data_IF_401986572105
#
_entry.id   IF_401986572105
#
_cell.length_a   1.000
_cell.length_b   1.000
_cell.length_c   1.000
_cell.angle_alpha   90.00
_cell.angle_beta   90.00
_cell.angle_gamma   90.00
#
_symmetry.space_group_name_H-M   'P 1'
#
loop_
_entity.id
_entity.type
_entity.pdbx_description
1 polymer ?
#
# COMPACT_ATOMS: atom_id res chain seq x y z
N UNK A 1 13.54 31.38 4.77
CA UNK A 1 13.09 30.02 4.50
C UNK A 1 12.06 29.61 5.21
N UNK A 2 10.35 29.59 5.31
CA UNK A 2 9.54 28.83 5.58
C UNK A 2 10.03 27.32 5.71
N UNK A 3 10.57 26.70 7.26
CA UNK A 3 11.03 25.04 6.66
C UNK A 3 9.52 24.31 6.91
N UNK A 4 9.22 24.18 5.24
CA UNK A 4 8.18 23.25 4.81
C UNK A 4 8.09 21.82 6.14
N UNK A 5 7.76 21.80 6.54
CA UNK A 5 7.34 20.72 7.55
C UNK A 5 7.54 19.12 6.81
N UNK A 6 8.37 18.30 6.99
CA UNK A 6 8.32 17.26 6.06
C UNK A 6 6.86 16.29 6.32
N UNK A 7 6.51 15.80 5.81
CA UNK A 7 5.06 14.86 5.79
C UNK A 7 5.56 13.38 6.37
N UNK A 8 4.96 13.37 7.49
CA UNK A 8 5.33 11.91 8.36
C UNK A 8 4.20 11.08 6.89
N UNK A 9 4.48 9.78 6.77
CA UNK A 9 4.21 9.02 6.13
C UNK A 9 4.36 7.43 6.86
N UNK A 10 2.73 7.02 7.32
CA UNK A 10 2.46 5.68 7.82
C UNK A 10 3.25 4.68 6.74
N UNK A 11 3.86 3.53 7.10
CA UNK A 11 3.96 2.40 6.16
C UNK A 11 3.63 1.20 7.10
N UNK A 12 2.30 0.62 6.40
CA UNK A 12 2.35 -0.88 6.52
C UNK A 12 3.23 -1.92 6.62
N UNK A 13 3.96 -2.41 7.97
CA UNK A 13 5.04 -3.35 7.94
C UNK A 13 4.90 -4.67 7.33
N UNK A 14 5.46 -5.40 6.71
CA UNK A 14 5.04 -6.24 5.95
C UNK A 14 5.53 -7.71 7.59
N UNK A 15 4.67 -9.01 7.90
CA UNK A 15 4.89 -9.63 8.78
C UNK A 15 5.64 -10.80 8.78
N UNK A 16 6.23 -11.23 9.46
CA UNK A 16 6.67 -12.94 9.73
C UNK A 16 6.02 -13.80 10.41
N UNK A 17 5.10 -14.83 10.18
CA UNK A 17 4.06 -15.60 11.13
C UNK A 17 5.19 -16.41 11.85
N UNK A 18 6.19 -16.90 11.56
CA UNK A 18 7.03 -18.07 11.81
C UNK A 18 7.97 -17.17 13.13
N UNK A 19 8.21 -16.30 12.97
CA UNK A 19 9.36 -15.40 14.14
C UNK A 19 8.67 -13.98 14.71
N UNK A 20 7.06 -14.15 14.34
CA UNK A 20 6.08 -13.53 14.78
C UNK A 20 6.40 -11.79 15.04
N UNK A 21 7.11 -10.96 13.77
CA UNK A 21 8.27 -10.24 13.74
C UNK A 21 7.94 -9.12 12.41
N UNK A 22 7.48 -7.79 13.10
CA UNK A 22 7.66 -7.18 12.01
C UNK A 22 8.80 -6.85 11.00
N UNK A 23 8.49 -6.37 9.81
CA UNK A 23 9.69 -5.83 9.10
C UNK A 23 9.32 -5.24 7.67
N UNK A 24 10.85 -4.51 7.21
CA UNK A 24 10.49 -3.49 5.89
C UNK A 24 11.28 -3.63 5.04
N UNK A 25 11.11 -3.66 3.99
CA UNK A 25 12.16 -3.69 2.72
C UNK A 25 13.28 -2.20 3.34
N UNK A 26 13.85 -2.03 2.79
CA UNK A 26 14.63 -0.73 2.87
C UNK A 26 14.29 0.09 1.64
N UNK A 27 13.55 -0.19 0.39
CA UNK A 27 13.29 0.09 -0.35
C UNK A 27 12.20 1.16 -0.23
N UNK A 28 11.47 1.06 0.57
CA UNK A 28 9.72 1.15 0.95
C UNK A 28 10.30 2.94 1.32
N UNK A 29 10.99 2.53 2.51
CA UNK A 29 11.32 4.14 3.00
C UNK A 29 12.42 4.85 2.44
N UNK A 30 13.46 4.47 1.87
CA UNK A 30 14.21 5.05 0.95
C UNK A 30 13.65 6.14 -0.15
N UNK A 31 12.65 5.36 -1.17
CA UNK A 31 11.81 6.09 -1.95
C UNK A 31 11.37 7.17 -1.36
N UNK A 32 10.32 7.30 -0.20
CA UNK A 32 9.60 8.18 0.77
C UNK A 32 10.39 9.22 0.84
N UNK A 33 12.00 9.29 1.77
CA UNK A 33 12.74 9.64 1.89
C UNK A 33 13.33 10.90 0.83
N UNK A 34 13.50 10.38 -0.49
CA UNK A 34 14.29 11.23 -1.50
C UNK A 34 12.98 12.10 -1.87
N UNK A 35 11.41 11.49 -1.82
CA UNK A 35 10.72 12.89 -1.89
C UNK A 35 10.36 13.60 -1.12
N UNK A 36 11.15 13.70 0.02
CA UNK A 36 11.40 14.45 1.52
C UNK A 36 10.39 14.53 2.36
N UNK A 37 9.61 13.15 2.56
CA UNK A 37 8.79 12.82 3.25
C UNK A 37 9.53 11.85 4.62
N UNK A 38 8.50 11.45 6.05
CA UNK A 38 9.51 10.67 6.88
C UNK A 38 9.01 9.82 6.49
N UNK A 39 9.18 8.65 6.66
CA UNK A 39 8.68 7.32 6.56
C UNK A 39 8.51 7.02 8.21
N UNK A 40 7.56 6.18 8.18
CA UNK A 40 7.44 6.06 9.95
C UNK A 40 6.54 4.58 10.15
N UNK A 41 7.11 3.41 10.04
CA UNK A 41 6.29 1.79 10.48
C UNK A 41 5.50 2.16 11.26
N UNK A 42 4.52 1.83 11.25
CA UNK A 42 3.51 1.35 12.03
C UNK A 42 3.07 0.23 12.14
N UNK A 43 2.52 -0.40 14.17
CA UNK A 43 2.17 -1.42 14.25
C UNK A 43 1.23 -2.16 13.69
N UNK A 44 1.05 -3.03 13.41
CA UNK A 44 -0.46 -3.41 12.66
C UNK A 44 -1.55 -3.72 14.02
N UNK A 45 -2.47 -3.21 13.83
CA UNK A 45 -3.94 -3.34 15.00
C UNK A 45 -4.96 -3.14 14.15
N UNK A 46 -5.86 -3.20 14.85
CA UNK A 46 -7.60 -3.66 15.12
C UNK A 46 -8.26 -2.49 15.72
N UNK A 47 -7.41 -1.84 16.65
CA UNK A 47 -7.39 -0.97 17.47
C UNK A 47 -7.96 0.78 16.88
N UNK A 48 -9.48 0.38 16.96
CA UNK A 48 -9.57 2.01 16.11
C UNK A 48 -9.40 3.36 17.02
N UNK A 49 -9.12 3.52 18.56
CA UNK A 49 -7.97 4.21 18.74
C UNK A 49 -7.25 4.69 18.16
N UNK A 50 -6.29 3.74 17.99
CA UNK A 50 -4.99 3.43 17.59
C UNK A 50 -4.92 4.14 15.98
N UNK A 51 -5.69 3.63 15.61
CA UNK A 51 -6.02 3.69 13.73
C UNK A 51 -6.21 4.96 13.97
N UNK A 52 -7.36 5.88 14.58
CA UNK A 52 -7.82 7.09 14.79
C UNK A 52 -6.35 8.56 15.13
N UNK A 53 -5.57 7.65 15.71
CA UNK A 53 -4.34 8.60 15.96
C UNK A 53 -3.17 8.58 14.94
N UNK A 54 -2.97 7.03 14.27
CA UNK A 54 -2.36 7.48 12.85
C UNK A 54 -3.10 8.48 11.97
N UNK A 55 -4.14 8.17 11.65
CA UNK A 55 -5.01 9.36 10.79
C UNK A 55 -4.86 10.54 11.30
N UNK A 56 -5.09 11.01 11.88
CA UNK A 56 -4.36 12.56 12.89
C UNK A 56 -2.73 12.70 12.74
N UNK A 57 -1.59 11.72 12.93
CA UNK A 57 -0.24 12.24 12.59
C UNK A 57 0.11 11.91 11.20
N UNK A 58 -0.31 11.41 10.44
CA UNK A 58 0.14 10.56 9.14
C UNK A 58 -0.51 11.69 8.45
N UNK A 59 0.84 12.49 7.03
CA UNK A 59 -0.29 12.79 6.37
C UNK A 59 -0.63 12.23 5.11
N UNK A 60 -0.45 10.88 4.76
CA UNK A 60 -1.02 9.68 4.29
C UNK A 60 -0.50 8.32 4.56
N UNK A 61 -0.56 7.83 3.91
CA UNK A 61 -0.07 5.69 4.02
C UNK A 61 0.13 5.00 3.38
N UNK A 62 1.27 4.12 3.01
CA UNK A 62 1.63 3.72 2.34
C UNK A 62 1.53 1.67 2.86
N UNK A 63 0.35 1.35 1.46
CA UNK A 63 0.53 -0.46 2.17
C UNK A 63 1.35 -0.85 1.40
N UNK A 64 2.07 -1.55 2.12
CA UNK A 64 3.37 -2.58 1.33
C UNK A 64 2.81 -3.59 0.78
N UNK A 65 3.38 -4.55 0.36
CA UNK A 65 3.30 -5.92 -0.03
C UNK A 65 3.28 -6.66 0.85
N UNK A 66 3.04 -8.32 1.09
CA UNK A 66 2.81 -9.01 2.09
C UNK A 66 2.20 -10.33 1.87
N UNK A 67 1.16 -10.65 2.71
CA UNK A 67 0.65 -11.86 2.91
C UNK A 67 -0.89 -11.33 1.83
N UNK A 68 -0.90 -12.83 1.09
CA UNK A 68 -2.23 -12.61 0.17
C UNK A 68 -3.52 -12.46 1.53
N UNK A 69 -4.24 -11.50 0.68
CA UNK A 69 -5.16 -11.19 1.13
C UNK A 69 -6.16 -12.11 1.22
N UNK A 70 -7.06 -12.62 3.02
CA UNK A 70 -7.64 -14.00 2.87
C UNK A 70 -9.13 -13.87 2.18
N UNK A 71 -9.54 -14.90 1.41
CA UNK A 71 -10.18 -15.15 0.44
C UNK A 71 -11.64 -14.84 0.80
N UNK A 72 -11.63 -15.14 2.28
CA UNK A 72 -12.92 -14.61 3.03
C UNK A 72 -13.30 -13.53 3.11
N UNK A 73 -12.31 -12.24 2.81
CA UNK A 73 -12.47 -11.28 2.62
C UNK A 73 -13.71 -10.90 1.44
N UNK A 74 -13.20 -11.72 0.67
CA UNK A 74 -14.04 -11.43 -0.22
C UNK A 74 -14.99 -12.25 -0.96
N UNK A 75 -15.77 -13.18 0.41
CA UNK A 75 -16.60 -14.47 0.22
C UNK A 75 -16.22 -15.36 -0.88
N UNK A 76 -14.74 -15.74 -0.65
CA UNK A 76 -14.52 -16.84 -1.36
C UNK A 76 -13.62 -18.30 -0.45
N UNK A 77 -13.48 -19.50 -0.89
CA UNK A 77 -12.62 -20.43 -0.32
C UNK A 77 -11.38 -20.29 -0.83
N UNK A 78 -10.61 -20.43 0.44
CA UNK A 78 -8.57 -20.59 0.28
C UNK A 78 -8.35 -21.50 -0.57
N UNK A 79 -8.10 -21.31 -1.95
CA UNK A 79 -7.58 -22.41 -2.74
C UNK A 79 -6.14 -22.74 -2.85
N UNK A 80 -5.83 -24.14 -3.22
CA UNK A 80 -3.94 -24.55 -3.16
C UNK A 80 -3.27 -23.70 -3.64
N UNK A 81 -3.00 -22.56 -4.07
CA UNK A 81 -2.52 -21.19 -4.53
C UNK A 81 -2.26 -20.71 -3.89
N UNK A 82 -3.44 -19.86 -2.83
CA UNK A 82 -3.29 -18.70 -1.98
C UNK A 82 -2.02 -19.13 -1.10
N UNK A 83 -1.47 -18.02 -0.89
CA UNK A 83 -0.42 -17.94 -0.19
C UNK A 83 -0.57 -17.93 1.61
N UNK A 84 0.22 -17.65 2.34
CA UNK A 84 -0.19 -17.09 3.69
C UNK A 84 -1.33 -15.95 3.52
N UNK A 85 -1.97 -15.93 4.76
CA UNK A 85 -3.04 -14.23 5.09
C UNK A 85 -2.79 -14.15 6.10
N UNK A 86 -2.30 -12.94 6.58
CA UNK A 86 -2.42 -12.20 8.02
C UNK A 86 -3.81 -11.86 8.45
N UNK A 87 -3.91 -11.81 9.65
CA UNK A 87 -5.90 -11.49 9.82
C UNK A 87 -5.66 -10.27 10.08
N UNK A 88 -4.56 -9.81 10.84
CA UNK A 88 -4.44 -8.65 11.61
C UNK A 88 -3.90 -7.16 10.39
N UNK A 89 -3.40 -7.84 9.11
CA UNK A 89 -3.13 -7.34 7.75
C UNK A 89 -4.86 -6.92 7.33
N UNK A 90 -5.34 -7.93 7.14
CA UNK A 90 -6.21 -7.78 6.90
C UNK A 90 -7.65 -7.07 6.98
N UNK A 91 -7.77 -6.82 8.10
CA UNK A 91 -8.46 -5.98 9.19
C UNK A 91 -7.84 -4.64 8.64
N UNK A 92 -6.67 -4.35 8.99
CA UNK A 92 -6.04 -2.96 8.65
C UNK A 92 -6.50 -2.35 7.53
N UNK A 93 -5.99 -3.36 6.58
CA UNK A 93 -6.35 -3.06 5.03
C UNK A 93 -7.73 -3.06 4.24
N UNK A 94 -8.75 -3.24 4.95
CA UNK A 94 -10.33 -3.13 5.07
C UNK A 94 -10.41 -1.33 5.17
N UNK A 95 -9.64 -0.93 5.66
CA UNK A 95 -9.69 0.63 5.69
C UNK A 95 -9.10 1.25 4.41
N UNK A 96 -8.08 0.75 3.64
CA UNK A 96 -7.34 1.22 2.57
C UNK A 96 -6.99 0.28 1.32
N UNK A 97 -7.45 0.26 0.60
CA UNK A 97 -6.88 -0.56 -1.00
C UNK A 97 -6.19 -1.46 -0.90
N UNK A 98 -6.51 -2.64 -1.45
CA UNK A 98 -6.03 -3.94 -1.62
C UNK A 98 -4.97 -3.98 -2.83
N UNK A 99 -3.90 -4.18 -2.80
CA UNK A 99 -2.66 -5.01 -4.29
C UNK A 99 -2.03 -6.24 -3.50
N UNK A 100 -2.12 -7.67 -4.17
CA UNK A 100 -0.92 -7.87 -4.52
C UNK A 100 -0.90 -9.28 -5.28
N UNK A 101 -0.06 -10.29 -6.28
CA UNK A 101 0.83 -10.63 -7.49
C UNK A 101 0.65 -12.07 -7.87
N UNK A 102 0.27 -12.78 -6.96
CA UNK A 102 -1.27 -14.19 -7.02
C UNK A 102 -2.43 -13.97 -8.02
N UNK A 103 -2.62 -12.30 -7.55
CA UNK A 103 -4.16 -12.71 -7.86
C UNK A 103 -4.27 -11.46 -8.42
N UNK A 104 -4.68 -11.07 -9.85
CA UNK A 104 -4.83 -10.18 -10.51
C UNK A 104 -6.48 -9.73 -10.19
N UNK A 105 -6.86 -8.33 -10.53
CA UNK A 105 -8.60 -7.94 -10.28
C UNK A 105 -9.34 -8.33 -11.53
N UNK A 106 -9.82 -9.46 -10.73
CA UNK A 106 -10.95 -10.12 -11.90
C UNK A 106 -12.14 -8.99 -11.71
N UNK A 107 -12.39 -8.54 -11.04
CA UNK A 107 -13.54 -7.40 -11.20
C UNK A 107 -13.13 -5.88 -10.20
N UNK A 108 -12.99 -5.12 -10.95
CA UNK A 108 -13.16 -3.49 -10.21
C UNK A 108 -14.17 -2.86 -9.29
N UNK A 109 -13.75 -2.67 -7.98
CA UNK A 109 -14.99 -1.81 -7.18
C UNK A 109 -15.50 -0.60 -8.15
N UNK A 110 -16.81 -0.27 -7.83
CA UNK A 110 -17.25 0.78 -8.53
C UNK A 110 -16.27 2.46 -8.33
N UNK A 111 -16.29 2.23 -7.68
CA UNK A 111 -15.36 3.74 -6.46
C UNK A 111 -13.83 3.87 -8.07
N UNK A 112 -13.42 2.69 -8.29
CA UNK A 112 -12.12 2.49 -8.86
C UNK A 112 -12.47 2.71 -9.86
N UNK A 113 -11.04 3.29 -10.56
CA UNK A 113 -10.83 3.18 -12.35
C UNK A 113 -9.25 2.62 -12.60
N UNK A 114 -9.30 1.56 -13.71
CA UNK A 114 -7.93 1.29 -13.94
C UNK A 114 -7.71 2.02 -14.54
N UNK A 115 -6.16 2.62 -14.28
CA UNK A 115 -5.19 3.35 -15.00
C UNK A 115 -4.18 2.88 -16.15
N UNK A 116 -3.64 1.76 -16.10
CA UNK A 116 -3.08 1.13 -16.65
C UNK A 116 -3.39 -0.64 -16.60
N UNK A 117 -2.76 -1.02 -18.24
CA UNK A 117 -3.24 -2.71 -18.37
C UNK A 117 -2.04 -3.23 -18.74
N UNK A 118 -1.65 -4.45 -18.41
CA UNK A 118 -0.66 -5.25 -19.42
C UNK A 118 -0.82 -5.89 -20.40
N UNK A 119 -0.13 -6.11 -21.26
CA UNK A 119 -0.15 -6.65 -23.12
C UNK A 119 -1.36 -7.28 -22.85
N UNK A 120 -1.69 -8.52 -21.69
CA UNK A 120 -2.49 -9.42 -21.99
C UNK A 120 -3.87 -9.15 -21.23
N UNK A 121 -4.13 -7.56 -21.06
CA UNK A 121 -5.42 -7.03 -20.58
C UNK A 121 -5.43 -7.20 -19.18
N UNK A 122 -4.44 -7.32 -18.29
CA UNK A 122 -4.92 -7.34 -16.43
C UNK A 122 -4.39 -5.64 -16.63
N UNK A 123 -5.59 -5.45 -14.93
CA UNK A 123 -5.29 -4.49 -14.31
C UNK A 123 -4.03 -3.94 -13.92
N UNK A 124 -3.28 -3.28 -14.09
CA UNK A 124 -1.72 -3.21 -13.35
C UNK A 124 -1.36 -1.73 -12.44
N UNK A 125 -2.62 -1.12 -12.40
CA UNK A 125 -2.83 0.20 -11.81
C UNK A 125 -4.43 0.94 -11.92
N UNK A 126 -4.46 1.24 -10.87
CA UNK A 126 -5.88 1.20 -10.35
C UNK A 126 -5.94 2.93 -9.57
N UNK A 127 -7.37 4.10 -9.57
CA UNK A 127 -7.32 4.97 -9.06
C UNK A 127 -8.55 5.51 -8.30
N UNK A 128 -8.99 5.70 -7.45
CA UNK A 128 -9.79 6.56 -6.73
C UNK A 128 -10.52 8.05 -7.28
N UNK A 129 -10.94 8.42 -8.24
CA UNK A 129 -11.42 9.62 -8.84
C UNK A 129 -11.93 10.21 -7.58
N UNK A 130 -13.18 10.19 -6.56
CA UNK A 130 -13.18 10.57 -5.92
C UNK A 130 -12.57 11.31 -4.99
N UNK A 131 -11.32 10.55 -4.48
CA UNK A 131 -10.78 10.79 -3.46
C UNK A 131 -9.37 11.75 -4.03
N UNK A 132 -8.62 12.28 -3.24
CA UNK A 132 -7.40 13.13 -3.37
C UNK A 132 -5.95 12.43 -4.07
N UNK A 133 -5.81 11.23 -3.32
CA UNK A 133 -4.66 10.36 -3.94
C UNK A 133 -5.32 8.90 -3.36
N UNK A 134 -5.34 7.87 -4.20
CA UNK A 134 -6.03 6.63 -3.98
C UNK A 134 -5.58 5.77 -4.69
N UNK A 135 -4.46 5.36 -5.21
CA UNK A 135 -3.83 4.69 -5.97
C UNK A 135 -3.37 3.40 -5.50
N UNK A 136 -3.31 2.00 -6.51
CA UNK A 136 -2.66 0.80 -6.32
C UNK A 136 -2.20 0.56 -7.50
N UNK A 137 -1.31 -0.11 -7.58
CA UNK A 137 -0.54 -0.65 -8.67
C UNK A 137 0.62 -1.93 -7.92
N UNK A 138 0.40 -2.59 -9.21
CA UNK A 138 1.15 -3.96 -9.18
C UNK A 138 2.14 -4.08 -9.32
N UNK A 139 3.41 -3.29 -9.85
CA UNK A 139 4.62 -3.16 -9.78
C UNK A 139 5.01 -2.47 -8.49
N UNK A 140 6.56 -2.90 -8.32
CA UNK A 140 7.20 -2.35 -7.33
C UNK A 140 8.27 -1.14 -7.22
N UNK A 141 7.21 0.38 -6.90
CA UNK A 141 8.16 1.05 -7.33
C UNK A 141 9.27 1.38 -6.42
N UNK A 142 9.71 0.32 -5.46
CA UNK A 142 10.73 0.40 -4.41
C UNK A 142 11.92 -0.19 -4.69
N UNK A 143 11.82 -0.95 -5.42
CA UNK A 143 12.57 -1.47 -6.18
C UNK A 143 13.38 -0.19 -7.63
N UNK A 144 12.36 0.07 -8.40
CA UNK A 144 12.75 0.86 -9.57
C UNK A 144 12.97 1.90 -9.64
N UNK A 145 12.75 2.48 -8.29
CA UNK A 145 12.46 4.02 -7.75
C UNK A 145 13.78 4.88 -8.14
N UNK A 146 14.72 4.15 -8.16
CA UNK A 146 16.59 5.06 -8.31
C UNK A 146 16.36 5.13 -9.93
N UNK A 147 15.75 4.26 -10.43
CA UNK A 147 15.99 3.99 -12.25
C UNK A 147 15.04 4.38 -13.26
N UNK A 148 13.90 4.40 -12.51
CA UNK A 148 12.73 4.08 -13.35
C UNK A 148 11.66 5.82 -13.20
N UNK A 149 11.61 6.45 -13.98
CA UNK A 149 11.11 7.95 -13.56
C UNK A 149 9.52 7.82 -14.00
N UNK A 150 8.75 7.01 -14.30
CA UNK A 150 7.50 6.70 -13.83
C UNK A 150 7.29 6.22 -12.34
N UNK A 151 8.04 5.42 -11.96
CA UNK A 151 8.33 5.29 -10.23
C UNK A 151 8.22 6.57 -9.14
N UNK A 152 9.56 6.93 -9.42
CA UNK A 152 9.50 8.30 -8.98
C UNK A 152 8.31 9.22 -9.47
N UNK A 153 8.06 9.37 -10.35
CA UNK A 153 6.92 10.06 -10.37
C UNK A 153 5.10 9.85 -9.21
N UNK A 154 5.07 8.31 -9.58
CA UNK A 154 3.75 8.34 -8.80
C UNK A 154 4.15 8.28 -7.14
N UNK A 155 5.39 8.11 -6.86
CA UNK A 155 5.60 8.42 -5.13
C UNK A 155 5.54 9.86 -4.96
N UNK A 156 6.74 10.72 -5.71
CA UNK A 156 6.51 12.13 -5.81
C UNK A 156 5.10 12.75 -6.18
N UNK A 157 4.01 12.77 -6.42
CA UNK A 157 2.47 12.39 -6.71
C UNK A 157 1.90 12.23 -5.62
N UNK A 158 2.34 11.29 -4.97
CA UNK A 158 1.53 10.33 -3.59
C UNK A 158 1.71 11.74 -2.50
N UNK A 159 2.84 11.99 -2.02
CA UNK A 159 3.88 12.46 -1.40
C UNK A 159 3.15 14.20 -1.93
N UNK A 160 2.98 14.38 -2.84
CA UNK A 160 2.81 16.01 -2.92
C UNK A 160 1.69 16.52 -2.48
N UNK A 161 0.28 15.40 -2.28
CA UNK A 161 -0.69 15.25 -2.58
C UNK A 161 -1.69 15.47 -0.91
N UNK A 162 -0.49 15.14 -0.20
CA UNK A 162 -0.84 14.88 1.05
C UNK A 162 0.07 15.97 2.23
#
# INVERSE_FOLDING_TARGET
MKSTMRKVIGIMPLYDDEKESYWMLPGYMKMLEAENAIPMMLPLTANEKELDYFLEICGGFLLTDGHDVSPSVYHEKKKSWCGSCCELRDEMEQIGVNSYHHQAIRELALDFQAMEFSEDGLIESIYMPSNKFIVGVQWHPEFSYTVDENSRKIVNAFVSSV
#
